data_IF_658598193522
#
_entry.id   IF_658598193522
#
_cell.length_a   1.000
_cell.length_b   1.000
_cell.length_c   1.000
_cell.angle_alpha   90.00
_cell.angle_beta   90.00
_cell.angle_gamma   90.00
#
_symmetry.space_group_name_H-M   'P 1'
#
loop_
_entity.id
_entity.type
_entity.pdbx_description
1 polymer ?
#
# COMPACT_ATOMS: atom_id res chain seq x y z
N UNK A 1 -11.39 -40.61 -1.44
CA UNK A 1 -12.28 -39.65 -1.72
C UNK A 1 -11.37 -38.28 -1.90
N UNK A 2 -11.86 -37.29 -2.68
CA UNK A 2 -10.83 -36.25 -2.82
C UNK A 2 -11.72 -34.81 -2.16
N UNK A 3 -10.54 -34.08 -1.41
CA UNK A 3 -11.32 -32.88 -0.74
C UNK A 3 -11.77 -32.15 -1.63
N UNK A 4 -12.59 -31.62 -0.97
CA UNK A 4 -13.95 -30.58 -1.25
C UNK A 4 -12.92 -29.20 -1.88
N UNK A 5 -12.86 -28.91 -3.00
CA UNK A 5 -12.19 -27.77 -3.57
C UNK A 5 -12.55 -26.30 -3.06
N UNK A 6 -11.34 -25.70 -2.61
CA UNK A 6 -11.89 -24.51 -2.11
C UNK A 6 -12.87 -23.54 -3.19
N UNK A 7 -14.08 -23.59 -2.67
CA UNK A 7 -15.24 -22.50 -3.26
C UNK A 7 -14.53 -21.22 -3.33
N UNK A 8 -14.25 -20.33 -4.71
CA UNK A 8 -13.44 -19.22 -5.34
C UNK A 8 -13.95 -18.12 -3.73
N UNK A 9 -13.02 -17.54 -3.14
CA UNK A 9 -12.41 -17.03 -2.78
C UNK A 9 -12.60 -15.45 -3.67
N UNK A 10 -13.57 -14.45 -3.97
CA UNK A 10 -13.88 -13.20 -4.74
C UNK A 10 -12.88 -12.53 -3.91
N UNK A 11 -11.73 -13.10 -3.68
CA UNK A 11 -10.50 -12.14 -3.49
C UNK A 11 -10.47 -10.62 -3.76
N UNK A 12 -10.27 -9.94 -3.24
CA UNK A 12 -9.76 -8.34 -3.63
C UNK A 12 -9.12 -8.20 -4.38
N UNK A 13 -8.93 -8.34 -5.88
CA UNK A 13 -7.85 -7.95 -6.56
C UNK A 13 -7.09 -6.34 -5.97
N UNK A 14 -5.54 -6.60 -5.39
CA UNK A 14 -5.12 -5.37 -5.64
C UNK A 14 -4.69 -4.86 -6.53
N UNK A 15 -4.21 -3.67 -7.03
CA UNK A 15 -3.56 -3.40 -8.30
C UNK A 15 -2.16 -1.93 -7.63
N UNK A 16 -1.31 -1.80 -8.32
CA UNK A 16 -0.60 -0.62 -8.14
C UNK A 16 -0.95 0.43 -8.33
N UNK A 17 -1.09 1.33 -7.49
CA UNK A 17 -1.36 2.79 -7.95
C UNK A 17 -0.02 3.60 -8.78
N UNK A 18 -0.03 4.39 -9.93
CA UNK A 18 1.37 5.37 -9.73
C UNK A 18 1.33 6.20 -9.33
N UNK A 19 2.37 6.18 -9.13
CA UNK A 19 3.29 6.98 -7.72
C UNK A 19 4.68 8.13 -8.56
N UNK A 20 4.02 8.42 -9.67
CA UNK A 20 5.37 9.25 -10.55
C UNK A 20 6.11 9.85 -9.20
N UNK A 21 7.83 9.66 -9.34
CA UNK A 21 8.24 10.10 -8.47
C UNK A 21 9.19 9.56 -6.76
N UNK A 22 7.75 8.44 -6.74
CA UNK A 22 7.82 7.94 -5.72
C UNK A 22 8.21 8.87 -3.94
N UNK A 23 8.10 9.75 -4.23
CA UNK A 23 8.08 11.02 -2.98
C UNK A 23 6.35 11.02 -2.46
N UNK A 24 5.58 10.10 -1.86
CA UNK A 24 4.33 10.55 -1.51
C UNK A 24 3.88 9.80 -0.25
N UNK A 25 2.96 10.73 0.63
CA UNK A 25 2.86 9.95 1.66
C UNK A 25 1.43 10.09 1.44
N UNK A 26 0.55 9.56 2.99
CA UNK A 26 -1.10 8.93 2.69
C UNK A 26 -1.47 11.06 2.90
N UNK A 27 -2.40 11.38 1.80
CA UNK A 27 -3.15 12.69 2.08
C UNK A 27 -4.39 12.66 2.98
N UNK A 28 -5.02 13.72 3.04
CA UNK A 28 -5.96 13.96 3.85
C UNK A 28 -7.50 13.36 3.81
N UNK A 29 -7.25 12.87 2.53
CA UNK A 29 -8.56 12.14 2.80
C UNK A 29 -8.64 10.03 2.88
N UNK A 30 -7.53 10.22 3.01
CA UNK A 30 -6.97 8.86 3.67
C UNK A 30 -6.62 9.18 5.29
N UNK A 31 -5.42 9.80 5.50
CA UNK A 31 -5.19 10.36 6.72
C UNK A 31 -5.82 10.89 7.52
N UNK A 32 -6.32 11.39 8.59
CA UNK A 32 -5.89 10.45 9.87
C UNK A 32 -7.63 9.30 9.76
N UNK A 33 -8.52 9.59 8.92
CA UNK A 33 -10.00 8.81 9.26
C UNK A 33 -9.79 7.80 9.00
N UNK A 34 -9.15 7.11 7.55
CA UNK A 34 -9.18 5.75 7.24
C UNK A 34 -8.33 4.61 7.57
N UNK A 35 -7.48 5.41 8.15
CA UNK A 35 -6.27 4.72 8.65
C UNK A 35 -7.00 3.53 9.67
N UNK A 36 -6.79 1.98 9.25
CA UNK A 36 -6.92 0.72 9.46
C UNK A 36 -5.95 0.51 10.78
N UNK A 37 -4.46 0.41 10.18
CA UNK A 37 -3.51 -0.35 10.93
C UNK A 37 -2.35 0.82 10.06
N UNK A 38 -1.18 1.46 11.18
CA UNK A 38 -0.21 1.40 11.18
C UNK A 38 0.98 0.29 10.77
N UNK A 39 1.83 0.40 10.19
CA UNK A 39 3.24 -0.54 10.24
C UNK A 39 4.33 -0.13 10.13
N UNK A 40 5.35 -0.72 10.48
CA UNK A 40 6.46 -0.47 10.77
C UNK A 40 7.85 -1.08 10.51
N UNK A 41 9.08 -0.35 9.87
CA UNK A 41 9.99 -1.08 9.76
C UNK A 41 11.41 -0.65 9.70
N UNK A 42 12.51 -1.42 10.62
CA UNK A 42 13.85 -0.82 9.85
C UNK A 42 13.92 -0.90 8.56
N UNK A 43 14.39 0.16 7.91
CA UNK A 43 15.25 -0.03 6.50
C UNK A 43 16.34 -0.96 6.26
N UNK A 44 16.73 -1.13 7.14
CA UNK A 44 17.49 -2.81 6.31
C UNK A 44 17.30 -3.93 6.22
N UNK A 45 16.12 -4.19 6.67
CA UNK A 45 15.08 -5.39 6.64
C UNK A 45 14.29 -5.85 5.25
N UNK A 46 14.08 -4.80 4.75
CA UNK A 46 13.15 -4.62 3.07
C UNK A 46 13.58 -3.25 2.18
N UNK A 47 13.38 -3.88 0.77
CA UNK A 47 13.57 -2.95 -0.22
C UNK A 47 11.88 -2.15 -0.45
N UNK A 48 11.92 -1.13 -1.25
CA UNK A 48 11.07 -0.60 -1.94
C UNK A 48 9.42 -1.83 -2.22
N UNK A 49 9.98 -2.94 -2.80
CA UNK A 49 9.04 -4.11 -3.44
C UNK A 49 8.52 -4.98 -2.13
N UNK A 50 9.60 -5.37 -1.52
CA UNK A 50 9.14 -6.20 -0.66
C UNK A 50 8.32 -5.75 0.66
N UNK A 51 9.03 -4.63 0.96
CA UNK A 51 8.04 -3.63 1.80
C UNK A 51 6.47 -3.29 1.27
N UNK A 52 6.27 -2.85 0.15
CA UNK A 52 5.18 -2.59 -0.65
C UNK A 52 4.55 -3.76 -0.30
N UNK A 53 4.87 -5.14 -0.45
CA UNK A 53 4.16 -6.16 -0.93
C UNK A 53 3.74 -6.75 0.90
N UNK A 54 4.79 -6.51 1.97
CA UNK A 54 4.52 -6.85 2.83
C UNK A 54 3.38 -5.73 3.63
N UNK A 55 3.09 -4.52 3.36
CA UNK A 55 2.23 -3.52 3.52
C UNK A 55 0.89 -4.46 3.09
N UNK A 56 0.82 -4.60 1.64
CA UNK A 56 -0.40 -5.66 0.77
C UNK A 56 -0.65 -6.67 1.40
N UNK A 57 0.59 -7.47 1.49
CA UNK A 57 -0.38 -8.59 2.83
C UNK A 57 -1.14 -8.06 4.02
N UNK A 58 -0.54 -7.43 4.71
CA UNK A 58 -1.48 -7.35 6.45
C UNK A 58 -2.52 -6.08 5.62
N UNK A 59 -3.22 -5.34 4.16
CA UNK A 59 -4.36 -5.21 4.20
C UNK A 59 -5.10 -6.02 3.79
N UNK A 60 -4.55 -7.27 2.90
CA UNK A 60 -5.38 -8.91 2.83
C UNK A 60 -5.87 -9.43 3.61
N UNK A 61 -5.51 -9.30 4.96
CA UNK A 61 -5.57 -9.72 6.14
C UNK A 61 -6.73 -9.26 6.65
N UNK A 62 -7.09 -7.96 6.68
CA UNK A 62 -8.04 -7.18 6.58
C UNK A 62 -9.30 -7.31 6.12
N UNK A 63 -10.30 -7.30 6.26
CA UNK A 63 -11.69 -7.50 5.48
C UNK A 63 -12.07 -6.40 4.88
N UNK A 64 -11.98 -4.95 5.85
CA UNK A 64 -12.54 -4.27 5.26
C UNK A 64 -11.19 -2.43 4.75
N UNK A 65 -9.65 -3.61 4.33
CA UNK A 65 -8.82 -2.92 3.48
C UNK A 65 -9.02 -3.27 2.23
N UNK A 66 -9.16 -1.58 1.64
CA UNK A 66 -9.34 -1.29 0.13
C UNK A 66 -8.12 -0.46 -0.54
N UNK A 67 -7.18 -0.27 0.44
CA UNK A 67 -5.82 0.43 -0.44
C UNK A 67 -4.68 0.17 0.98
N UNK A 68 -3.59 -0.22 0.73
CA UNK A 68 -2.27 0.21 1.21
C UNK A 68 -1.32 1.25 0.55
N UNK A 69 -0.10 2.01 1.63
CA UNK A 69 0.56 2.83 1.14
C UNK A 69 2.08 2.00 1.96
N UNK A 70 3.30 2.04 1.26
CA UNK A 70 4.64 1.50 1.87
C UNK A 70 5.07 3.00 1.41
N UNK A 71 6.33 3.73 2.19
CA UNK A 71 6.88 4.51 1.95
C UNK A 71 8.02 4.04 2.95
N UNK A 72 9.12 5.14 2.55
CA UNK A 72 10.28 5.20 3.50
C UNK A 72 10.69 6.28 3.82
N UNK A 73 10.63 7.31 5.39
CA UNK A 73 11.37 8.44 5.56
C UNK A 73 11.65 8.09 6.69
N UNK A 74 12.38 9.64 6.95
CA UNK A 74 13.79 9.85 8.17
C UNK A 74 12.72 10.19 9.61
N UNK A 75 13.03 8.81 10.33
CA UNK A 75 12.10 9.05 11.91
C UNK A 75 12.57 10.37 12.72
N UNK A 76 11.66 10.81 12.85
CA UNK A 76 12.87 12.11 13.65
C UNK A 76 12.41 11.73 15.49
N UNK A 77 11.87 10.84 15.78
CA UNK A 77 12.66 10.46 16.92
C UNK A 77 13.67 9.81 17.64
N UNK A 78 14.37 9.94 18.67
CA UNK A 78 15.69 9.48 19.31
C UNK A 78 16.77 8.82 18.89
N UNK A 79 16.12 7.97 17.83
CA UNK A 79 17.07 6.99 17.14
C UNK A 79 17.50 7.28 15.87
N UNK A 80 16.98 8.85 15.29
CA UNK A 80 17.20 9.09 14.01
C UNK A 80 17.46 7.93 13.01
N UNK A 81 17.44 8.19 11.73
CA UNK A 81 17.54 7.30 10.95
C UNK A 81 16.71 6.89 10.10
N UNK A 82 16.09 6.29 8.80
CA UNK A 82 15.75 6.08 7.66
C UNK A 82 14.59 5.05 8.25
N UNK A 83 12.93 4.87 8.35
CA UNK A 83 12.71 3.47 8.69
C UNK A 83 11.64 3.36 6.92
N UNK A 84 11.01 2.01 7.05
CA UNK A 84 10.00 1.86 6.25
C UNK A 84 8.72 1.86 7.38
N UNK A 85 7.73 3.03 6.61
CA UNK A 85 6.30 3.42 7.40
C UNK A 85 5.36 2.56 6.16
N UNK A 86 4.14 2.05 6.68
CA UNK A 86 3.13 1.76 5.86
C UNK A 86 1.77 1.50 6.67
N UNK A 87 0.82 1.86 5.74
CA UNK A 87 -0.49 2.01 5.91
C UNK A 87 -1.54 1.50 5.67
N UNK A 88 -2.56 0.85 5.70
CA UNK A 88 -3.85 0.23 5.39
C UNK A 88 -4.78 0.96 5.68
N UNK A 89 -6.14 0.90 4.30
CA UNK A 89 -6.77 2.11 4.46
C UNK A 89 -8.20 1.32 3.99
N UNK A 90 -9.22 1.92 4.48
CA UNK A 90 -10.58 1.92 4.01
C UNK A 90 -11.11 2.51 3.16
N UNK A 91 -12.09 2.58 2.69
CA UNK A 91 -13.06 3.78 2.42
C UNK A 91 -13.17 3.64 0.41
N UNK A 92 -12.36 2.19 0.04
CA UNK A 92 -12.66 2.33 -1.12
C UNK A 92 -11.17 2.14 -1.99
N UNK A 93 -11.62 2.03 -3.54
CA UNK A 93 -10.12 2.15 -4.50
C UNK A 93 -9.79 3.52 -4.31
N UNK A 94 -8.10 3.77 -4.04
CA UNK A 94 -7.54 5.06 -4.47
C UNK A 94 -6.48 5.26 -5.44
N UNK A 95 -6.70 6.57 -5.99
CA UNK A 95 -5.78 7.09 -7.46
C UNK A 95 -4.21 7.77 -6.47
N UNK A 96 -3.85 8.17 -7.68
CA UNK A 96 -2.84 8.93 -7.28
C UNK A 96 -3.39 10.19 -6.51
N UNK A 97 -4.52 10.92 -6.88
CA UNK A 97 -4.80 12.28 -6.14
C UNK A 97 -5.45 11.51 -4.76
N UNK A 98 -5.10 10.77 -3.95
CA UNK A 98 -5.76 10.44 -2.65
C UNK A 98 -4.08 10.56 -1.82
N UNK A 99 -3.30 10.76 -2.41
CA UNK A 99 -1.76 10.59 -2.31
C UNK A 99 -1.54 12.13 -2.25
N UNK A 100 -0.37 12.58 -1.48
CA UNK A 100 0.49 13.72 -1.35
C UNK A 100 1.96 13.61 -1.62
N UNK A 101 2.91 14.77 -2.35
CA UNK A 101 3.82 14.99 -2.50
C UNK A 101 4.51 15.09 -1.05
N UNK A 102 5.71 14.23 -0.98
CA UNK A 102 6.38 14.72 0.09
C UNK A 102 7.72 14.08 0.25
N UNK A 103 8.98 15.66 -0.02
CA UNK A 103 10.25 15.14 0.15
C UNK A 103 10.37 14.36 1.56
N UNK A 104 9.96 14.29 2.41
CA UNK A 104 10.11 13.18 3.74
C UNK A 104 9.98 11.95 3.47
N UNK A 105 8.95 11.78 2.64
CA UNK A 105 8.75 10.25 2.21
C UNK A 105 9.55 10.06 0.68
N UNK A 106 9.92 8.60 0.39
CA UNK A 106 10.43 8.45 -0.21
C UNK A 106 10.36 6.47 -1.01
N UNK A 107 10.36 6.12 -1.95
CA UNK A 107 10.20 5.15 -2.40
C UNK A 107 8.58 4.69 -2.10
N UNK A 108 7.74 5.42 -1.76
CA UNK A 108 6.61 5.29 -2.00
C UNK A 108 5.82 3.98 -3.26
N UNK A 109 5.56 2.90 -2.53
CA UNK A 109 4.56 1.99 -3.53
C UNK A 109 3.02 2.24 -2.67
N UNK A 110 2.31 2.14 -3.67
CA UNK A 110 0.87 2.06 -3.60
C UNK A 110 0.18 1.19 -3.70
N UNK A 111 -0.98 0.17 -3.24
CA UNK A 111 -1.95 -0.41 -3.72
C UNK A 111 -3.41 -0.60 -3.58
N UNK A 112 -4.16 -0.60 -4.21
CA UNK A 112 -5.29 -0.32 -4.56
C UNK A 112 -6.67 -1.01 -5.22
N UNK A 113 -7.49 -1.57 -4.40
CA UNK A 113 -8.97 -2.41 -4.90
C UNK A 113 -9.15 -2.60 -6.06
N UNK A 114 -9.02 -2.81 -6.95
CA UNK A 114 -10.09 -2.70 -8.34
C UNK A 114 -11.56 -3.86 -8.42
N UNK A 115 -12.64 -2.66 -8.13
CA UNK A 115 -14.22 -3.43 -9.00
C UNK A 115 -14.02 -4.06 -10.21
N UNK A 116 -13.47 -5.18 -10.51
CA UNK A 116 -14.66 -6.26 -11.72
C UNK A 116 -13.55 -6.84 -12.14
N UNK A 117 -13.69 -7.91 -12.86
CA UNK A 117 -12.76 -9.02 -13.41
C UNK A 117 -12.44 -8.75 -15.07
N UNK A 118 -11.64 -7.91 -14.50
CA UNK A 118 -10.50 -7.05 -15.56
C UNK A 118 -9.11 -6.89 -14.55
N UNK A 119 -7.89 -7.66 -14.88
CA UNK A 119 -7.10 -7.97 -13.92
C UNK A 119 -6.13 -6.41 -14.18
N UNK A 120 -5.54 -5.76 -13.00
CA UNK A 120 -4.66 -4.79 -12.97
C UNK A 120 -4.15 -4.19 -14.69
N UNK A 121 -4.92 -3.47 -15.28
CA UNK A 121 -4.87 -3.02 -16.52
C UNK A 121 -3.51 -2.45 -16.31
N UNK A 122 -2.31 -2.69 -16.68
CA UNK A 122 -1.10 -2.38 -17.02
C UNK A 122 -1.02 -1.14 -18.15
N UNK A 123 -1.75 -0.15 -17.50
CA UNK A 123 -1.52 1.04 -18.45
C UNK A 123 -0.42 1.84 -17.88
N UNK A 124 0.71 1.93 -18.24
CA UNK A 124 1.83 2.68 -18.12
C UNK A 124 2.95 2.81 -16.95
N UNK A 125 3.38 2.00 -17.47
CA UNK A 125 4.82 2.03 -16.42
C UNK A 125 5.40 2.80 -17.80
N UNK A 126 6.18 3.86 -18.14
CA UNK A 126 6.70 3.69 -18.84
C UNK A 126 8.55 3.56 -17.88
N UNK A 127 8.71 2.67 -19.32
CA UNK A 127 10.41 2.40 -18.78
C UNK A 127 11.61 3.23 -18.81
#
# INVERSE_FOLDING_TARGET
MPAPEPKGSNKATFCPVSLPGGHYEAGPSLFPGNVIKGINAKYSKYDQESWGQHVLSECEKEPACTSSLGFAAVNSGSTGGKFWFGYTFRGGPTTTANYTESAAASDATAYTIVKGKGGCNAGSYPS
#
